data_IF_864192453979
#
_entry.id   IF_864192453979
#
_cell.length_a   1.000
_cell.length_b   1.000
_cell.length_c   1.000
_cell.angle_alpha   90.00
_cell.angle_beta   90.00
_cell.angle_gamma   90.00
#
_symmetry.space_group_name_H-M   'P 1'
#
loop_
_entity.id
_entity.type
_entity.pdbx_description
1 polymer ?
#
# COMPACT_ATOMS: atom_id res chain seq x y z
N UNK A 1 2.43 7.93 19.44
CA UNK A 1 3.56 7.10 18.85
C UNK A 1 3.81 6.37 17.95
N UNK A 2 2.82 5.51 17.59
CA UNK A 2 3.18 4.81 16.17
C UNK A 2 2.53 5.65 15.35
N UNK A 3 1.19 6.17 15.36
CA UNK A 3 1.04 6.87 13.67
C UNK A 3 1.83 7.60 13.25
N UNK A 4 2.63 8.97 14.35
CA UNK A 4 3.91 9.61 13.87
C UNK A 4 5.05 9.23 13.10
N UNK A 5 5.33 7.73 14.00
CA UNK A 5 6.55 6.67 13.20
C UNK A 5 5.75 6.22 11.74
N UNK A 6 4.92 6.05 11.26
CA UNK A 6 4.40 5.47 10.40
C UNK A 6 4.13 6.47 9.31
N UNK A 7 3.96 7.70 9.39
CA UNK A 7 3.71 8.70 8.82
C UNK A 7 5.27 9.38 8.41
N UNK A 8 6.49 9.66 9.55
CA UNK A 8 7.41 9.70 8.98
C UNK A 8 8.22 8.25 7.65
N UNK A 9 7.74 7.49 8.42
CA UNK A 9 8.26 6.62 7.08
C UNK A 9 7.79 6.69 5.43
N UNK A 10 6.68 6.18 5.97
CA UNK A 10 5.85 7.23 4.64
C UNK A 10 6.93 8.59 3.70
N UNK A 11 7.04 9.63 4.86
CA UNK A 11 7.14 10.80 3.87
C UNK A 11 8.47 10.49 3.65
N UNK A 12 9.31 9.62 4.39
CA UNK A 12 10.88 9.40 4.14
C UNK A 12 11.33 8.82 2.70
N UNK A 13 10.63 7.68 2.54
CA UNK A 13 10.22 6.69 1.54
C UNK A 13 9.74 8.01 0.01
N UNK A 14 8.83 8.06 0.04
CA UNK A 14 8.02 9.14 -1.12
C UNK A 14 9.29 10.60 -1.30
N UNK A 15 9.83 11.28 -0.26
CA UNK A 15 10.80 12.09 -0.57
C UNK A 15 12.11 11.40 -1.25
N UNK A 16 12.53 10.07 -0.82
CA UNK A 16 13.44 9.60 -1.75
C UNK A 16 12.89 9.16 -3.09
N UNK A 17 11.71 8.75 -3.45
CA UNK A 17 11.89 9.09 -5.02
C UNK A 17 11.76 10.34 -5.56
N UNK A 18 10.81 11.30 -4.91
CA UNK A 18 11.33 12.23 -5.53
C UNK A 18 12.63 12.84 -5.23
N UNK A 19 13.45 13.05 -4.49
CA UNK A 19 15.11 12.73 -4.53
C UNK A 19 15.44 12.81 -5.64
N UNK A 20 15.33 11.15 -5.85
CA UNK A 20 15.73 10.46 -7.03
C UNK A 20 15.24 10.54 -8.28
N UNK A 21 14.32 11.32 -8.96
CA UNK A 21 13.33 11.38 -10.05
C UNK A 21 13.15 10.12 -10.23
N UNK A 22 12.64 8.99 -9.49
CA UNK A 22 12.26 7.85 -9.67
C UNK A 22 10.50 7.78 -9.25
N UNK A 23 10.07 9.16 -9.31
CA UNK A 23 8.78 9.38 -9.10
C UNK A 23 8.20 10.18 -10.73
N UNK A 24 8.49 8.84 -11.76
CA UNK A 24 7.84 8.98 -12.50
C UNK A 24 7.17 7.28 -13.02
N UNK A 25 5.61 7.89 -14.03
CA UNK A 25 4.72 6.82 -14.43
C UNK A 25 4.52 6.54 -16.16
N UNK A 26 4.44 5.76 -16.47
CA UNK A 26 3.70 5.77 -17.77
C UNK A 26 1.97 6.47 -17.89
N UNK A 27 1.76 6.96 -18.82
CA UNK A 27 0.57 7.26 -18.73
C UNK A 27 0.11 8.96 -18.10
N UNK A 28 -1.03 9.33 -17.86
CA UNK A 28 -1.94 10.60 -17.36
C UNK A 28 -1.31 10.82 -16.09
N UNK A 29 -1.33 11.53 -14.89
CA UNK A 29 -1.01 12.31 -14.20
C UNK A 29 -2.36 12.89 -13.38
N UNK A 30 -3.10 12.76 -12.36
CA UNK A 30 -3.92 13.64 -11.97
C UNK A 30 -3.23 15.01 -11.50
N UNK A 31 -4.10 16.13 -12.17
CA UNK A 31 -3.63 17.39 -12.31
C UNK A 31 -3.19 17.73 -10.60
N UNK A 32 -3.95 17.51 -9.43
CA UNK A 32 -3.45 17.81 -8.78
C UNK A 32 -1.99 16.97 -7.91
N UNK A 33 -1.33 15.92 -8.66
CA UNK A 33 -0.32 15.42 -8.26
C UNK A 33 0.57 15.43 -9.46
N UNK A 34 0.42 16.22 -9.95
CA UNK A 34 1.52 16.42 -11.50
C UNK A 34 2.59 17.16 -10.72
N UNK A 35 3.80 16.50 -11.55
CA UNK A 35 5.35 17.44 -10.86
C UNK A 35 5.43 18.01 -12.14
N UNK A 36 6.79 19.05 -11.94
CA UNK A 36 7.38 20.06 -12.70
C UNK A 36 7.74 19.64 -14.01
N UNK A 37 7.75 18.30 -14.10
CA UNK A 37 8.03 18.38 -15.70
C UNK A 37 7.39 17.40 -16.29
N UNK A 38 6.30 18.17 -17.05
CA UNK A 38 4.70 17.35 -17.61
C UNK A 38 5.15 17.80 -19.11
N UNK A 39 6.29 17.09 -19.74
CA UNK A 39 6.31 17.20 -21.10
C UNK A 39 5.13 16.41 -21.99
N UNK A 40 4.40 16.95 -22.63
CA UNK A 40 3.35 15.84 -23.63
C UNK A 40 3.83 14.97 -24.18
N UNK A 41 5.55 15.13 -24.85
CA UNK A 41 5.83 14.28 -25.85
C UNK A 41 6.16 13.18 -24.97
N UNK A 42 6.84 13.49 -24.05
CA UNK A 42 7.33 12.38 -22.51
C UNK A 42 6.16 11.21 -22.96
N UNK A 43 6.62 10.14 -22.44
CA UNK A 43 6.04 8.73 -21.94
C UNK A 43 5.58 8.62 -20.52
N UNK A 44 7.10 9.19 -20.21
CA UNK A 44 7.11 8.82 -18.63
C UNK A 44 7.04 10.61 -18.44
N UNK A 45 5.94 10.44 -16.91
CA UNK A 45 5.81 11.75 -16.50
C UNK A 45 5.66 11.90 -15.01
N UNK A 46 6.40 13.02 -14.23
CA UNK A 46 6.70 12.76 -13.14
C UNK A 46 5.68 13.44 -11.89
N UNK A 47 5.69 12.85 -10.88
CA UNK A 47 4.01 13.23 -9.79
C UNK A 47 4.83 13.28 -8.60
N UNK A 48 4.06 13.94 -7.59
CA UNK A 48 4.62 14.60 -6.51
C UNK A 48 3.32 13.79 -5.22
N UNK A 49 3.96 13.52 -4.21
CA UNK A 49 3.12 13.12 -3.39
C UNK A 49 2.11 14.51 -2.30
N UNK A 50 1.33 13.91 -2.34
CA UNK A 50 0.34 15.20 -1.28
C UNK A 50 -0.32 14.78 -0.68
N UNK A 51 -1.19 15.57 0.69
CA UNK A 51 -1.68 15.49 1.88
C UNK A 51 -2.92 14.93 1.26
N UNK A 52 -3.15 13.50 1.93
CA UNK A 52 -4.41 12.65 1.29
C UNK A 52 -6.19 13.18 2.11
N UNK A 53 -6.61 13.52 0.70
CA UNK A 53 -7.72 13.88 1.22
C UNK A 53 -9.15 12.46 1.71
N UNK A 54 -8.44 11.31 2.17
CA UNK A 54 -9.40 10.40 2.54
C UNK A 54 -9.85 10.66 3.45
N UNK A 55 -11.19 10.44 3.86
CA UNK A 55 -11.81 10.86 5.14
C UNK A 55 -12.45 9.32 6.00
N UNK A 56 -12.77 9.00 7.06
CA UNK A 56 -13.05 8.06 7.90
C UNK A 56 -14.96 8.13 7.20
N UNK A 57 -15.44 8.33 6.62
CA UNK A 57 -16.45 8.13 5.93
C UNK A 57 -16.14 7.00 4.01
N UNK A 58 -14.87 8.15 3.66
CA UNK A 58 -14.37 6.63 2.44
C UNK A 58 -14.18 5.94 3.09
N UNK A 59 -13.13 5.54 3.96
CA UNK A 59 -12.70 4.64 4.73
C UNK A 59 -13.98 3.60 5.38
N UNK A 60 -15.19 3.78 5.92
CA UNK A 60 -16.16 2.85 6.13
C UNK A 60 -17.24 2.67 4.99
N UNK A 61 -17.02 3.85 4.21
CA UNK A 61 -17.46 2.91 2.66
C UNK A 61 -16.77 1.74 2.21
N UNK A 62 -15.80 1.96 1.76
CA UNK A 62 -14.72 0.61 1.83
C UNK A 62 -14.73 -0.76 2.71
N UNK A 63 -15.07 -0.28 3.77
CA UNK A 63 -14.90 -1.46 5.27
C UNK A 63 -16.15 -1.90 4.98
N UNK A 64 -17.12 -1.47 4.59
CA UNK A 64 -18.74 -1.70 4.12
C UNK A 64 -18.52 -2.83 2.95
N UNK A 65 -17.67 -2.10 1.86
CA UNK A 65 -17.46 -3.13 0.53
C UNK A 65 -16.87 -4.02 0.41
N UNK A 66 -15.33 -4.32 1.25
CA UNK A 66 -14.85 -5.26 1.87
C UNK A 66 -15.19 -6.32 2.64
N UNK A 67 -15.90 -5.86 3.08
CA UNK A 67 -17.05 -6.52 4.40
C UNK A 67 -15.52 -7.06 5.80
N UNK A 68 -14.93 -6.54 5.82
CA UNK A 68 -14.10 -6.57 7.16
C UNK A 68 -13.61 -4.75 7.69
N UNK A 69 -13.43 -4.73 8.86
CA UNK A 69 -12.82 -3.34 9.45
C UNK A 69 -11.03 -3.10 8.79
N UNK A 70 -10.70 -2.21 8.60
CA UNK A 70 -9.12 -2.06 8.09
C UNK A 70 -8.18 -1.69 9.50
N UNK A 71 -7.66 -2.59 9.68
CA UNK A 71 -6.54 -1.81 10.87
C UNK A 71 -6.19 -0.64 10.63
N UNK A 72 -6.36 0.02 12.33
CA UNK A 72 -6.17 1.53 12.14
C UNK A 72 -4.42 2.41 12.01
N UNK A 73 -3.83 1.11 12.30
CA UNK A 73 -2.23 1.23 11.53
C UNK A 73 -2.46 1.56 10.37
N UNK A 74 -3.09 0.69 9.42
CA UNK A 74 -3.76 0.65 7.79
C UNK A 74 -3.63 1.81 8.02
N UNK A 75 -5.07 2.78 8.68
CA UNK A 75 -5.89 3.75 7.22
C UNK A 75 -5.18 5.23 7.75
N UNK A 76 -4.20 5.22 8.91
CA UNK A 76 -3.07 6.28 8.93
C UNK A 76 -2.22 6.29 7.61
N UNK A 77 -1.89 5.01 6.61
CA UNK A 77 -1.19 5.27 5.52
C UNK A 77 -2.29 5.79 4.25
N UNK A 78 -3.47 5.57 4.67
CA UNK A 78 -4.46 5.66 3.48
C UNK A 78 -4.49 7.25 3.62
N UNK A 79 -4.52 7.77 5.06
CA UNK A 79 -5.05 9.08 5.75
C UNK A 79 -3.95 10.13 5.78
N UNK A 80 -2.77 9.67 5.35
CA UNK A 80 -1.81 10.42 5.18
C UNK A 80 -0.99 11.46 3.59
N UNK A 81 -0.90 10.43 3.01
CA UNK A 81 -0.90 10.98 1.41
C UNK A 81 -1.28 10.08 0.33
N UNK A 82 -1.45 10.63 -0.70
CA UNK A 82 -1.72 10.27 -1.93
C UNK A 82 -0.41 10.13 -2.78
N UNK A 83 -0.35 8.76 -3.69
CA UNK A 83 1.14 8.34 -3.88
C UNK A 83 0.28 7.85 -5.07
N UNK A 84 1.43 7.40 -6.25
CA UNK A 84 1.53 6.11 -7.25
C UNK A 84 2.17 5.16 -7.01
N UNK A 85 3.09 5.55 -6.52
CA UNK A 85 4.21 4.23 -5.79
C UNK A 85 4.71 4.47 -4.74
N UNK A 86 4.70 3.69 -3.99
CA UNK A 86 5.19 3.53 -2.78
C UNK A 86 6.06 2.26 -2.44
N UNK A 87 7.31 2.29 -2.35
CA UNK A 87 7.97 0.92 -2.33
C UNK A 87 8.91 1.35 -1.09
N UNK A 88 8.94 -0.08 0.02
CA UNK A 88 9.37 -0.44 1.02
C UNK A 88 9.83 -1.58 0.81
N UNK A 89 11.60 -1.78 0.41
CA UNK A 89 12.16 -3.08 0.77
C UNK A 89 11.59 -3.88 -0.58
N UNK A 90 11.01 -5.00 -0.14
CA UNK A 90 10.98 -5.96 -1.33
C UNK A 90 9.02 -5.96 -1.52
N UNK A 91 8.26 -4.57 -0.61
CA UNK A 91 6.97 -4.70 -0.91
C UNK A 91 6.53 -3.37 -1.24
N UNK A 92 5.90 -3.61 -2.29
CA UNK A 92 5.24 -2.21 -3.01
C UNK A 92 3.29 -2.18 -2.98
N UNK A 93 3.30 -1.30 -2.11
CA UNK A 93 2.03 -0.58 -1.58
C UNK A 93 1.03 -0.43 -2.73
N UNK A 94 -0.09 -1.21 -2.92
CA UNK A 94 -1.43 -0.24 -3.87
C UNK A 94 -1.31 1.03 -3.80
N UNK A 95 -1.34 1.31 -5.08
CA UNK A 95 -1.65 3.00 -5.67
C UNK A 95 -2.57 3.55 -5.06
N UNK A 96 -2.25 4.67 -4.87
CA UNK A 96 -3.08 5.80 -3.71
C UNK A 96 -3.60 6.98 -4.18
N UNK A 97 -3.79 7.30 -5.64
CA UNK A 97 -3.74 8.60 -6.38
C UNK A 97 -4.61 9.46 -5.68
N UNK A 98 -5.54 10.51 -5.58
CA UNK A 98 -6.58 11.21 -5.22
C UNK A 98 -7.76 10.78 -5.57
N UNK A 99 -7.96 10.47 -7.37
CA UNK A 99 -9.55 10.18 -7.54
C UNK A 99 -9.44 8.59 -7.43
N UNK A 100 -8.65 7.74 -7.81
CA UNK A 100 -8.47 6.55 -8.32
C UNK A 100 -7.90 5.47 -7.44
N UNK A 101 -7.53 6.61 -5.81
CA UNK A 101 -6.99 5.14 -4.81
C UNK A 101 -8.43 4.07 -4.28
N UNK A 102 -9.69 4.39 -4.44
CA UNK A 102 -10.64 3.79 -3.90
C UNK A 102 -10.76 2.29 -5.24
N UNK A 103 -10.89 2.40 -6.68
CA UNK A 103 -10.46 1.72 -8.19
C UNK A 103 -9.38 0.80 -7.47
N UNK A 104 -8.21 1.35 -7.64
CA UNK A 104 -6.85 0.91 -7.26
C UNK A 104 -6.98 -0.65 -5.90
N UNK A 105 -7.66 0.13 -4.91
CA UNK A 105 -7.73 -0.62 -3.28
C UNK A 105 -8.57 -1.92 -4.25
N UNK A 106 -9.82 -1.26 -4.48
CA UNK A 106 -11.00 -2.66 -4.78
C UNK A 106 -10.38 -3.51 -6.13
N UNK A 107 -9.56 -3.28 -7.14
CA UNK A 107 -8.60 -3.99 -8.15
C UNK A 107 -8.18 -4.75 -6.86
N UNK A 108 -6.91 -4.17 -6.01
CA UNK A 108 -6.26 -5.34 -5.70
C UNK A 108 -6.81 -6.42 -4.87
N UNK A 109 -8.17 -5.88 -4.11
CA UNK A 109 -9.04 -7.09 -3.23
C UNK A 109 -9.62 -8.02 -3.84
N UNK A 110 -10.15 -7.29 -5.24
CA UNK A 110 -11.38 -8.48 -5.94
C UNK A 110 -11.44 -8.79 -7.36
N UNK A 111 -10.04 -7.84 -7.98
CA UNK A 111 -10.36 -8.05 -9.08
C UNK A 111 -8.66 -9.28 -9.61
N UNK A 112 -9.38 -10.20 -10.79
CA UNK A 112 -8.50 -11.29 -10.86
C UNK A 112 -8.25 -12.36 -9.96
N UNK A 113 -7.58 -13.19 -10.63
CA UNK A 113 -6.88 -14.33 -9.45
C UNK A 113 -5.96 -13.97 -8.85
N UNK A 114 -5.53 -14.14 -7.59
CA UNK A 114 -5.77 -15.09 -6.49
C UNK A 114 -6.80 -14.09 -5.51
N UNK A 115 -7.24 -13.02 -5.96
CA UNK A 115 -7.82 -11.81 -4.71
C UNK A 115 -9.57 -12.32 -5.27
N UNK A 116 -9.90 -12.47 -5.23
CA UNK A 116 -11.57 -12.75 -5.06
C UNK A 116 -11.52 -14.35 -4.13
N UNK A 117 -10.83 -15.14 -4.41
CA UNK A 117 -10.16 -16.42 -3.40
C UNK A 117 -9.48 -16.01 -2.16
N UNK A 118 -8.80 -15.18 -2.36
CA UNK A 118 -8.30 -15.38 -0.62
C UNK A 118 -9.08 -13.63 -0.08
N UNK A 119 -10.11 -12.89 -0.50
CA UNK A 119 -10.98 -12.25 0.21
C UNK A 119 -12.27 -13.38 0.64
N UNK A 120 -12.55 -14.45 0.24
CA UNK A 120 -13.70 -15.41 0.60
C UNK A 120 -12.67 -15.92 1.45
N UNK A 121 -11.85 -16.60 1.81
CA UNK A 121 -11.06 -16.70 3.19
C UNK A 121 -10.32 -15.98 3.97
N UNK A 122 -10.99 -14.82 3.94
CA UNK A 122 -10.85 -13.94 5.02
C UNK A 122 -9.24 -13.10 4.98
N UNK A 123 -8.37 -13.52 3.88
CA UNK A 123 -7.26 -12.48 3.40
C UNK A 123 -7.15 -11.53 2.60
N UNK A 124 -7.23 -10.44 3.17
CA UNK A 124 -7.25 -9.14 2.54
C UNK A 124 -6.40 -8.49 1.74
N UNK A 125 -6.07 -8.48 0.43
CA UNK A 125 -4.26 -8.11 -0.28
C UNK A 125 -4.39 -6.06 -0.15
N UNK A 126 -3.57 -6.43 0.37
CA UNK A 126 -3.19 -4.68 0.09
C UNK A 126 -1.80 -4.00 -0.28
N UNK A 127 -0.51 -5.28 -0.61
CA UNK A 127 0.12 -4.97 -1.17
C UNK A 127 1.02 -5.94 -2.05
N UNK A 128 1.93 -5.81 -3.45
CA UNK A 128 2.73 -7.11 -3.78
C UNK A 128 4.18 -6.89 -2.88
N UNK A 129 4.48 -8.31 -2.68
CA UNK A 129 6.08 -8.03 -2.64
C UNK A 129 6.85 -9.06 -3.61
N UNK A 130 7.27 -8.10 -4.53
CA UNK A 130 8.34 -8.47 -5.42
C UNK A 130 7.56 -8.98 -6.40
N UNK A 131 7.91 -10.26 -7.01
CA UNK A 131 7.35 -11.66 -7.94
C UNK A 131 7.33 -12.50 -6.94
N UNK A 132 7.22 -12.43 -5.89
CA UNK A 132 6.56 -13.47 -5.01
C UNK A 132 5.47 -14.04 -4.81
N UNK A 133 4.33 -12.73 -4.72
CA UNK A 133 2.96 -12.59 -4.35
C UNK A 133 2.49 -11.60 -3.63
N UNK A 134 1.26 -11.76 -2.71
CA UNK A 134 0.29 -10.68 -2.17
C UNK A 134 1.30 -10.35 -0.75
N UNK A 135 1.02 -9.72 -0.14
CA UNK A 135 0.95 -9.46 1.17
C UNK A 135 -0.72 -9.26 2.37
N UNK A 136 -0.71 -9.78 2.78
CA UNK A 136 -2.43 -9.69 3.12
C UNK A 136 -2.85 -9.60 4.62
N UNK A 137 -3.61 -8.94 5.29
CA UNK A 137 -4.13 -9.04 6.59
C UNK A 137 -4.72 -10.40 6.99
N UNK A 138 -4.49 -10.74 7.66
CA UNK A 138 -5.64 -12.19 7.82
C UNK A 138 -6.81 -11.92 8.92
N UNK A 139 -7.83 -11.75 8.33
CA UNK A 139 -9.28 -11.37 9.44
C UNK A 139 -9.17 -12.26 10.16
N UNK A 140 -8.88 -13.91 9.60
CA UNK A 140 -9.57 -14.68 10.76
C UNK A 140 -8.94 -15.02 12.10
N UNK A 141 -7.66 -13.84 12.63
CA UNK A 141 -7.12 -13.82 13.92
C UNK A 141 -7.34 -12.28 13.93
N UNK A 142 -7.27 -12.15 16.04
CA UNK A 142 -7.49 -10.72 15.81
C UNK A 142 -8.43 -9.75 15.37
N UNK A 143 -9.67 -10.23 15.38
CA UNK A 143 -11.13 -9.54 15.14
C UNK A 143 -11.14 -8.64 15.77
N UNK A 144 -11.36 -8.79 16.77
CA UNK A 144 -11.82 -8.08 17.76
C UNK A 144 -11.08 -6.56 18.00
N UNK A 145 -9.96 -6.18 17.73
CA UNK A 145 -9.20 -4.99 17.38
C UNK A 145 -8.93 -4.77 16.78
N UNK A 146 -9.03 -5.54 15.22
CA UNK A 146 -9.03 -5.31 14.29
C UNK A 146 -6.96 -4.80 13.65
N UNK A 147 -6.35 -5.49 14.77
CA UNK A 147 -4.84 -5.65 15.07
C UNK A 147 -4.51 -6.99 13.78
N UNK A 148 -5.11 -7.76 12.92
CA UNK A 148 -4.76 -8.25 12.07
C UNK A 148 -3.14 -8.53 11.69
N UNK A 149 -3.10 -9.78 12.12
CA UNK A 149 -1.70 -10.47 11.63
C UNK A 149 -1.17 -10.07 10.17
N UNK A 150 -0.24 -10.06 9.41
CA UNK A 150 0.10 -9.82 8.10
C UNK A 150 0.83 -11.07 7.65
N UNK A 151 0.73 -11.85 6.28
CA UNK A 151 0.87 -13.13 5.66
C UNK A 151 0.87 -12.94 4.54
N UNK A 152 1.92 -13.67 3.70
CA UNK A 152 2.33 -13.73 2.61
C UNK A 152 1.39 -14.70 1.73
N UNK A 153 0.73 -14.85 0.87
CA UNK A 153 0.38 -15.40 -0.03
C UNK A 153 0.96 -15.72 -1.46
N UNK A 154 1.88 -16.64 -1.61
CA UNK A 154 2.97 -17.17 -2.82
C UNK A 154 2.22 -17.87 -3.53
N UNK A 155 2.46 -17.30 -5.35
CA UNK A 155 1.84 -17.97 -6.58
C UNK A 155 2.54 -18.82 -6.34
N UNK A 156 3.75 -19.69 -5.90
CA UNK A 156 4.48 -20.65 -6.05
C UNK A 156 3.39 -21.96 -5.15
N UNK A 157 3.17 -21.62 -4.17
CA UNK A 157 2.11 -21.98 -3.37
C UNK A 157 0.58 -21.66 -2.59
N UNK A 158 -0.46 -21.87 -4.22
CA UNK A 158 -1.33 -20.85 -3.71
C UNK A 158 -2.10 -21.56 -2.46
N UNK A 159 -1.88 -22.63 -2.17
CA UNK A 159 -2.96 -22.96 -1.42
C UNK A 159 -2.63 -23.03 0.24
N UNK A 160 -1.57 -22.26 0.28
CA UNK A 160 -1.12 -21.83 1.23
C UNK A 160 -0.37 -20.28 1.53
N UNK A 161 -0.61 -19.56 3.14
CA UNK A 161 -0.45 -18.23 3.32
C UNK A 161 0.56 -18.56 4.68
N UNK A 162 2.02 -17.57 4.62
CA UNK A 162 3.38 -18.19 5.20
C UNK A 162 2.75 -16.78 6.39
N UNK A 163 3.27 -16.80 7.46
CA UNK A 163 3.22 -15.59 8.57
C UNK A 163 4.62 -14.87 8.17
N UNK A 164 4.21 -13.62 8.40
CA UNK A 164 5.39 -12.46 8.10
C UNK A 164 5.40 -11.95 9.40
N UNK A 165 4.16 -10.71 9.58
CA UNK A 165 4.42 -9.87 10.69
C UNK A 165 3.18 -9.46 11.52
N UNK A 166 3.69 -9.92 12.88
CA UNK A 166 2.25 -9.63 13.62
C UNK A 166 0.96 -8.62 13.64
N UNK A 167 1.39 -7.72 12.75
CA UNK A 167 0.75 -6.77 12.25
C UNK A 167 1.15 -5.30 11.43
N UNK A 168 0.53 -4.71 10.98
CA UNK A 168 0.99 -3.55 10.38
C UNK A 168 1.77 -2.87 10.63
N UNK A 169 2.05 -2.53 11.74
CA UNK A 169 3.09 -1.34 12.16
C UNK A 169 4.29 -2.33 12.46
N UNK A 170 4.38 -3.61 12.93
CA UNK A 170 5.81 -4.31 12.50
C UNK A 170 6.22 -3.93 11.08
N UNK A 171 5.41 -4.95 10.17
CA UNK A 171 5.53 -4.49 8.70
C UNK A 171 6.38 -3.16 8.46
N UNK A 172 5.65 -2.57 8.59
CA UNK A 172 6.03 -1.01 8.27
C UNK A 172 7.59 -0.57 8.72
N UNK A 173 7.83 -0.60 10.23
CA UNK A 173 8.80 -0.62 10.81
C UNK A 173 10.27 -1.50 9.84
N UNK A 174 9.85 -2.66 9.63
CA UNK A 174 10.91 -3.67 9.54
C UNK A 174 11.24 -3.30 7.88
N UNK A 175 10.43 -2.91 7.20
CA UNK A 175 10.84 -2.62 5.98
C UNK A 175 11.13 -1.59 5.68
N UNK A 176 11.42 -0.38 6.69
CA UNK A 176 11.78 0.61 6.81
C UNK A 176 13.56 0.45 6.89
N UNK A 177 14.12 -0.76 8.45
CA UNK A 177 15.04 -0.74 9.08
C UNK A 177 15.50 -1.94 7.53
N UNK A 178 14.96 -2.92 6.99
CA UNK A 178 15.58 -3.24 5.57
C UNK A 178 16.63 -2.31 4.29
N UNK A 179 15.14 -1.28 4.28
CA UNK A 179 15.35 -0.45 3.35
C UNK A 179 16.62 0.30 3.35
N UNK A 180 16.70 1.09 4.33
CA UNK A 180 18.20 1.59 5.08
C UNK A 180 19.44 0.61 5.08
N UNK A 181 19.44 -0.23 5.70
CA UNK A 181 20.40 -1.76 5.62
C UNK A 181 21.01 -1.66 4.28
N UNK A 182 20.32 -1.27 3.00
CA UNK A 182 20.27 -1.64 1.49
C UNK A 182 21.39 -0.23 0.66
N UNK A 183 21.33 0.19 2.09
CA UNK A 183 22.48 1.58 1.31
C UNK A 183 23.78 1.81 1.69
N UNK A 184 23.86 0.96 2.28
CA UNK A 184 25.12 0.49 3.21
C UNK A 184 26.30 -0.44 1.96
N UNK A 185 25.82 -0.85 1.02
CA UNK A 185 26.77 -1.45 0.48
C UNK A 185 27.09 -0.88 -1.09
#
# INVERSE_FOLDING_TARGET
MKAQTIKNIIDTHLKKWVDTELNKIPGPIEPAMAGPHQDAQEKWRSWLPIDSKVTDADIKEMEARIGYGLPDDYKILLQHKHFYELHLSEVSFCSHPVNAWRASLTAMIFDGYPTAYLIEKGYIPFADWSDWGLVCFDTNRNQSDKNYPIVLWDHEMPDKVQDQYKDFYELITKLDEEAGNNITE
#
